data_IF_676950863245
#
_entry.id   IF_676950863245
#
_cell.length_a   1.000
_cell.length_b   1.000
_cell.length_c   1.000
_cell.angle_alpha   90.00
_cell.angle_beta   90.00
_cell.angle_gamma   90.00
#
_symmetry.space_group_name_H-M   'P 1'
#
loop_
_entity.id
_entity.type
_entity.pdbx_description
1 polymer ?
#
# COMPACT_ATOMS: atom_id res chain seq x y z
N UNK A 1 7.62 -25.18 -15.82
CA UNK A 1 8.39 -24.53 -16.13
C UNK A 1 7.65 -23.14 -16.56
N UNK A 2 6.96 -23.17 -17.60
CA UNK A 2 6.31 -22.30 -18.34
C UNK A 2 5.62 -20.76 -17.36
N UNK A 3 4.89 -21.82 -16.43
CA UNK A 3 3.45 -21.21 -15.58
C UNK A 3 4.54 -20.53 -14.50
N UNK A 4 5.08 -21.23 -13.40
CA UNK A 4 5.97 -20.15 -12.90
C UNK A 4 6.63 -19.66 -13.05
N UNK A 5 7.34 -19.32 -14.55
CA UNK A 5 8.09 -18.11 -15.06
C UNK A 5 6.95 -17.18 -15.27
N UNK A 6 5.79 -17.27 -15.79
CA UNK A 6 4.99 -16.92 -16.10
C UNK A 6 4.52 -15.75 -14.67
N UNK A 7 4.01 -16.35 -14.11
CA UNK A 7 4.28 -16.19 -12.30
C UNK A 7 5.08 -15.44 -11.57
N UNK A 8 6.31 -15.53 -11.45
CA UNK A 8 7.10 -14.95 -11.25
C UNK A 8 7.68 -14.00 -11.90
N UNK A 9 7.33 -13.38 -13.46
CA UNK A 9 6.97 -12.47 -14.52
C UNK A 9 5.94 -10.88 -14.03
N UNK A 10 5.02 -12.15 -13.08
CA UNK A 10 4.04 -11.02 -12.49
C UNK A 10 4.08 -10.91 -11.35
N UNK A 11 5.28 -11.34 -10.19
CA UNK A 11 5.36 -10.76 -9.41
C UNK A 11 5.88 -9.24 -9.30
N UNK A 12 5.09 -8.34 -9.01
CA UNK A 12 5.66 -7.06 -9.25
C UNK A 12 7.32 -6.75 -7.91
N UNK A 13 7.22 -7.95 -6.89
CA UNK A 13 7.80 -7.59 -5.61
C UNK A 13 9.51 -7.48 -5.83
N UNK A 14 10.04 -8.04 -6.59
CA UNK A 14 11.60 -7.69 -6.82
C UNK A 14 11.95 -7.74 -8.70
N UNK A 15 10.47 -7.31 -9.25
CA UNK A 15 11.44 -7.96 -11.01
C UNK A 15 12.48 -6.97 -11.20
N UNK A 16 13.13 -5.83 -10.96
CA UNK A 16 14.38 -5.72 -11.42
C UNK A 16 15.46 -6.37 -11.28
N UNK A 17 15.49 -7.21 -9.85
CA UNK A 17 16.60 -7.81 -9.96
C UNK A 17 16.50 -9.54 -10.40
N UNK A 18 15.12 -9.80 -10.72
CA UNK A 18 14.77 -11.41 -11.45
C UNK A 18 14.98 -11.13 -12.96
N UNK A 19 15.18 -9.44 -13.57
CA UNK A 19 15.54 -9.08 -14.85
C UNK A 19 16.95 -9.36 -14.82
N UNK A 20 17.70 -8.60 -13.89
CA UNK A 20 18.97 -8.44 -13.96
C UNK A 20 19.93 -10.25 -14.10
N UNK A 21 19.00 -11.20 -13.30
CA UNK A 21 19.61 -12.08 -12.95
C UNK A 21 19.27 -13.21 -14.32
N UNK A 22 17.74 -13.24 -14.64
CA UNK A 22 17.53 -13.93 -15.72
C UNK A 22 18.14 -13.71 -17.48
N UNK A 23 18.59 -12.60 -17.06
CA UNK A 23 19.15 -11.97 -18.74
C UNK A 23 20.50 -12.35 -18.51
N UNK A 24 21.28 -12.68 -17.33
CA UNK A 24 22.73 -13.06 -17.23
C UNK A 24 22.50 -15.01 -17.67
N UNK A 25 21.42 -15.28 -16.53
CA UNK A 25 21.11 -16.58 -17.73
C UNK A 25 21.29 -17.13 -18.90
N UNK A 26 20.28 -16.04 -19.91
CA UNK A 26 19.64 -16.27 -20.62
C UNK A 26 20.91 -16.31 -21.28
N UNK A 27 22.00 -14.84 -20.94
CA UNK A 27 23.31 -14.67 -22.16
C UNK A 27 24.07 -15.87 -22.12
N UNK A 28 24.14 -16.51 -20.24
CA UNK A 28 25.31 -17.38 -19.94
C UNK A 28 24.73 -18.92 -21.32
N UNK A 29 23.64 -19.25 -21.46
CA UNK A 29 22.89 -20.51 -21.94
C UNK A 29 23.01 -20.61 -23.39
N UNK A 30 22.30 -18.98 -23.73
CA UNK A 30 22.17 -18.77 -25.21
C UNK A 30 23.39 -19.09 -26.44
N UNK A 31 23.20 -20.32 -26.86
CA UNK A 31 24.14 -20.79 -27.80
C UNK A 31 23.38 -20.22 -29.42
N UNK A 32 24.52 -19.08 -29.33
CA UNK A 32 24.20 -18.56 -30.83
C UNK A 32 24.99 -19.34 -32.10
N UNK A 33 24.61 -20.12 -32.94
CA UNK A 33 24.73 -20.69 -33.79
C UNK A 33 24.70 -20.02 -35.38
N UNK A 34 25.52 -18.73 -34.89
CA UNK A 34 25.62 -17.53 -36.04
C UNK A 34 26.98 -18.23 -36.56
N UNK A 35 27.05 -17.92 -38.17
CA UNK A 35 28.11 -17.28 -38.50
C UNK A 35 29.05 -16.47 -38.25
N UNK A 36 30.25 -16.87 -37.86
CA UNK A 36 31.34 -16.11 -36.98
C UNK A 36 31.11 -14.91 -37.54
N UNK A 37 31.66 -14.67 -38.99
CA UNK A 37 31.86 -13.21 -38.99
C UNK A 37 30.85 -12.48 -39.40
N UNK A 38 29.07 -12.97 -39.64
CA UNK A 38 28.28 -11.52 -39.82
C UNK A 38 27.61 -11.44 -38.48
N UNK A 39 27.74 -12.53 -37.34
CA UNK A 39 26.98 -12.67 -36.16
C UNK A 39 27.53 -11.82 -35.91
N UNK A 40 28.68 -11.42 -35.49
CA UNK A 40 29.86 -10.50 -34.93
C UNK A 40 28.85 -9.55 -34.63
N UNK A 41 29.26 -8.66 -35.85
CA UNK A 41 28.67 -7.50 -36.27
C UNK A 41 27.15 -7.18 -36.06
N UNK A 42 26.14 -8.42 -35.94
CA UNK A 42 24.86 -8.14 -35.70
C UNK A 42 24.67 -7.97 -34.30
N UNK A 43 25.25 -8.61 -33.58
CA UNK A 43 25.43 -8.97 -32.23
C UNK A 43 25.71 -7.68 -31.45
N UNK A 44 27.18 -6.75 -32.23
CA UNK A 44 27.50 -5.62 -31.72
C UNK A 44 26.24 -4.20 -32.41
N UNK A 45 25.64 -4.47 -33.14
CA UNK A 45 24.66 -3.67 -33.96
C UNK A 45 23.34 -4.16 -33.10
N UNK A 46 22.79 -5.19 -32.41
CA UNK A 46 22.22 -5.65 -31.75
C UNK A 46 22.19 -5.12 -30.25
N UNK A 47 23.62 -5.02 -29.25
CA UNK A 47 23.66 -4.04 -28.00
C UNK A 47 23.54 -2.92 -27.99
N UNK A 48 24.79 -2.48 -29.18
CA UNK A 48 24.30 -1.17 -29.51
C UNK A 48 23.04 -0.21 -29.40
N UNK A 49 22.31 -0.90 -29.94
CA UNK A 49 20.85 -0.85 -30.46
C UNK A 49 19.89 -1.11 -28.75
N UNK A 50 20.23 -1.98 -28.21
CA UNK A 50 18.96 -2.22 -26.90
C UNK A 50 20.15 -0.78 -25.92
N UNK A 51 21.16 -0.19 -26.04
CA UNK A 51 22.19 0.71 -24.98
C UNK A 51 21.74 1.64 -25.19
N UNK A 52 21.26 2.07 -26.91
CA UNK A 52 20.67 3.37 -27.18
C UNK A 52 19.38 3.32 -26.48
N UNK A 53 18.72 2.71 -26.23
CA UNK A 53 16.87 2.22 -26.26
C UNK A 53 16.80 2.55 -24.80
N UNK A 54 17.96 1.39 -23.98
CA UNK A 54 18.19 1.98 -22.33
C UNK A 54 18.28 3.21 -22.22
N UNK A 55 19.57 3.81 -23.18
CA UNK A 55 19.86 5.54 -22.04
C UNK A 55 18.51 6.33 -22.89
N UNK A 56 17.77 5.92 -23.70
CA UNK A 56 16.51 7.31 -23.95
C UNK A 56 15.71 6.54 -22.90
N UNK A 57 15.43 5.94 -22.57
CA UNK A 57 13.93 5.32 -21.97
C UNK A 57 14.37 5.19 -20.48
N UNK A 58 15.24 4.71 -20.16
CA UNK A 58 15.53 4.46 -18.58
C UNK A 58 15.52 6.09 -17.83
N UNK A 59 15.94 7.10 -18.32
CA UNK A 59 16.42 8.17 -17.65
C UNK A 59 15.03 9.08 -17.78
N UNK A 60 13.77 9.11 -18.26
CA UNK A 60 12.46 8.97 -18.09
C UNK A 60 11.65 8.43 -17.35
N UNK A 61 12.04 6.93 -17.18
CA UNK A 61 11.30 6.60 -16.13
C UNK A 61 11.50 6.48 -14.87
N UNK A 62 13.28 6.70 -14.85
CA UNK A 62 13.71 6.75 -13.51
C UNK A 62 13.35 8.23 -13.06
N UNK A 63 13.05 9.26 -13.56
CA UNK A 63 12.63 10.63 -13.34
C UNK A 63 11.29 10.50 -12.65
N UNK A 64 10.69 9.74 -13.11
CA UNK A 64 8.76 9.96 -13.14
C UNK A 64 8.73 8.71 -11.41
N UNK A 65 9.82 8.09 -11.88
CA UNK A 65 9.90 7.08 -10.05
C UNK A 65 10.20 7.64 -9.27
N UNK A 66 11.42 8.19 -9.80
CA UNK A 66 12.14 9.31 -8.57
C UNK A 66 10.72 10.33 -8.15
N UNK A 67 10.18 11.03 -8.94
CA UNK A 67 9.54 12.38 -8.34
C UNK A 67 7.96 11.54 -7.79
N UNK A 68 7.70 10.16 -8.29
CA UNK A 68 6.57 9.71 -7.24
C UNK A 68 6.78 9.12 -5.77
N UNK A 69 8.52 8.60 -6.00
CA UNK A 69 8.39 8.48 -4.27
C UNK A 69 9.27 9.56 -3.43
N UNK A 70 9.42 10.84 -4.01
CA UNK A 70 9.70 12.24 -3.46
C UNK A 70 8.85 12.97 -2.97
N UNK A 71 7.70 13.18 -3.91
CA UNK A 71 6.44 14.04 -3.95
C UNK A 71 4.95 13.16 -3.41
N UNK A 72 5.00 13.80 -2.09
CA UNK A 72 3.97 13.06 -1.28
C UNK A 72 2.71 13.24 -1.84
N UNK A 73 2.23 14.67 -2.59
CA UNK A 73 0.97 14.62 -2.88
C UNK A 73 0.97 13.87 -4.09
N UNK A 74 1.94 13.77 -5.33
CA UNK A 74 1.74 12.91 -6.08
C UNK A 74 1.39 11.54 -5.98
N UNK A 75 2.28 10.88 -4.41
CA UNK A 75 1.72 9.57 -4.28
C UNK A 75 0.34 9.59 -3.64
N UNK A 76 -0.14 10.99 -3.21
CA UNK A 76 -1.60 10.49 -2.70
C UNK A 76 -2.74 10.56 -3.67
N UNK A 77 -2.44 11.02 -4.63
CA UNK A 77 -3.40 11.15 -6.03
C UNK A 77 -3.12 10.47 -6.85
N UNK A 78 -1.75 10.07 -7.34
CA UNK A 78 -1.66 9.42 -8.36
C UNK A 78 -1.12 7.82 -7.86
N UNK A 79 -1.78 7.14 -6.81
CA UNK A 79 -1.20 6.09 -6.20
C UNK A 79 -2.20 5.05 -6.04
N UNK A 80 -1.94 3.70 -6.20
CA UNK A 80 -3.03 2.79 -6.60
C UNK A 80 -4.48 3.34 -6.27
N UNK A 81 -4.80 3.70 -5.06
CA UNK A 81 -5.90 4.80 -4.09
C UNK A 81 -5.60 5.91 -4.12
N UNK A 82 -6.20 6.67 -3.61
CA UNK A 82 -6.60 8.05 -3.43
C UNK A 82 -6.05 7.93 -1.80
N UNK A 83 -4.90 8.28 -1.49
CA UNK A 83 -4.76 7.86 0.08
C UNK A 83 -5.07 9.44 0.90
N UNK A 84 -5.31 8.97 2.30
CA UNK A 84 -5.73 10.19 3.35
C UNK A 84 -4.49 11.62 3.66
N UNK A 85 -3.76 12.02 2.51
CA UNK A 85 -2.90 12.86 3.01
C UNK A 85 -2.95 14.03 4.60
N UNK A 86 -4.38 14.90 3.97
CA UNK A 86 -4.41 15.98 4.71
C UNK A 86 -4.95 15.37 5.87
N UNK A 87 -5.86 14.38 6.28
CA UNK A 87 -6.09 13.46 7.41
C UNK A 87 -4.95 13.13 8.26
N UNK A 88 -3.93 12.80 7.41
CA UNK A 88 -2.47 12.19 7.93
C UNK A 88 -1.58 13.40 8.34
N UNK A 89 -1.66 14.50 7.79
CA UNK A 89 -0.84 15.62 8.30
C UNK A 89 -1.63 15.93 9.61
N UNK A 90 -2.89 16.13 9.53
CA UNK A 90 -3.38 16.72 10.69
C UNK A 90 -3.58 15.53 11.80
N UNK A 91 -3.98 14.21 11.76
CA UNK A 91 -3.50 13.25 12.60
C UNK A 91 -2.29 13.53 13.30
N UNK A 92 -0.92 13.66 12.69
CA UNK A 92 0.48 13.46 12.90
C UNK A 92 0.68 15.23 14.10
N UNK A 93 -0.12 15.87 13.66
CA UNK A 93 -0.12 17.41 14.54
C UNK A 93 -0.81 17.38 15.54
N UNK A 94 -2.18 16.39 15.55
CA UNK A 94 -2.63 16.12 16.67
C UNK A 94 -2.12 15.34 17.58
N UNK A 95 -1.56 14.51 17.09
CA UNK A 95 -0.81 13.02 18.16
C UNK A 95 0.68 13.38 19.00
N UNK A 96 0.98 14.82 18.05
CA UNK A 96 2.01 15.60 18.86
C UNK A 96 1.81 16.65 19.88
N UNK A 97 0.90 16.94 19.83
CA UNK A 97 0.07 17.76 21.02
C UNK A 97 -0.69 16.95 22.07
N UNK A 98 -0.90 15.84 22.30
CA UNK A 98 -1.65 15.03 22.77
C UNK A 98 -0.64 14.17 23.29
N UNK A 99 0.55 13.99 22.94
CA UNK A 99 1.44 13.00 22.82
C UNK A 99 1.41 11.58 23.53
N UNK A 100 0.26 11.16 22.79
CA UNK A 100 -0.37 9.66 22.88
C UNK A 100 -0.35 9.13 21.70
N UNK A 101 0.27 7.57 21.60
CA UNK A 101 -0.02 6.48 20.48
C UNK A 101 -1.43 6.16 21.07
N UNK A 102 -1.73 6.28 19.85
CA UNK A 102 -3.09 5.65 19.45
C UNK A 102 -3.05 3.95 18.62
N UNK A 103 -4.30 3.73 19.26
CA UNK A 103 -4.57 2.68 18.88
C UNK A 103 -5.51 2.44 17.39
N UNK A 104 -5.18 2.38 15.78
CA UNK A 104 -6.39 2.93 15.31
C UNK A 104 -6.91 2.18 14.70
N UNK A 105 -7.91 2.01 14.03
CA UNK A 105 -9.11 1.46 13.32
C UNK A 105 -8.84 1.85 11.91
N UNK A 106 -8.43 1.18 11.13
CA UNK A 106 -8.38 2.37 9.99
C UNK A 106 -8.96 1.64 8.35
N UNK A 107 -9.42 2.51 8.00
CA UNK A 107 -9.38 1.78 6.05
C UNK A 107 -8.52 0.95 5.61
N UNK A 108 -8.79 -0.37 5.26
CA UNK A 108 -7.83 -1.41 4.83
C UNK A 108 -7.09 -1.05 3.87
N UNK A 109 -7.52 -0.06 2.80
CA UNK A 109 -6.87 0.14 1.72
C UNK A 109 -5.75 1.16 2.05
N UNK A 110 -5.93 1.67 3.08
CA UNK A 110 -4.73 2.43 3.92
C UNK A 110 -3.79 2.39 4.53
N UNK A 111 -4.06 1.06 4.94
CA UNK A 111 -3.33 0.75 5.59
C UNK A 111 -1.46 0.03 5.95
N UNK A 112 -1.05 -0.01 4.61
CA UNK A 112 0.55 -0.11 4.71
C UNK A 112 0.71 1.61 4.27
N UNK A 113 0.05 2.92 3.94
CA UNK A 113 0.27 3.56 3.85
C UNK A 113 0.31 4.40 5.47
N UNK A 114 -0.57 4.37 5.95
CA UNK A 114 -0.28 4.51 7.80
C UNK A 114 0.72 4.04 8.38
N UNK A 115 0.77 2.38 8.16
CA UNK A 115 2.09 2.19 8.56
C UNK A 115 3.19 3.01 8.54
N UNK A 116 3.34 3.07 7.39
CA UNK A 116 4.73 4.66 6.37
C UNK A 116 4.72 5.74 7.18
N UNK A 117 3.66 6.48 7.43
CA UNK A 117 3.52 7.29 7.62
C UNK A 117 3.02 8.10 8.89
N UNK A 118 3.28 6.82 9.74
CA UNK A 118 2.09 6.96 11.44
C UNK A 118 3.21 6.03 11.94
N UNK A 119 3.76 5.57 11.86
CA UNK A 119 4.94 4.36 12.86
C UNK A 119 4.71 4.50 13.98
N UNK A 120 4.72 5.24 15.08
CA UNK A 120 4.93 5.13 16.58
C UNK A 120 3.02 5.53 16.93
N UNK A 121 2.44 4.98 16.26
CA UNK A 121 0.58 4.60 16.17
C UNK A 121 0.64 2.78 15.76
N UNK A 122 -0.25 2.29 16.62
CA UNK A 122 -0.40 0.62 16.37
C UNK A 122 -2.14 0.88 14.99
N UNK A 123 -1.63 0.26 13.84
CA UNK A 123 -2.63 0.28 13.00
C UNK A 123 -2.93 -1.02 12.74
N UNK A 124 -4.53 -1.35 12.63
CA UNK A 124 -5.24 -2.25 12.81
C UNK A 124 -5.18 -3.25 11.88
N UNK A 125 -5.09 -2.95 10.90
CA UNK A 125 -5.21 -3.89 9.42
C UNK A 125 -4.35 -2.92 8.17
N UNK A 126 -3.92 -3.57 7.35
CA UNK A 126 -3.27 -3.73 6.39
C UNK A 126 -3.36 -4.37 4.98
N UNK A 127 -3.01 -4.44 3.77
CA UNK A 127 -2.95 -5.19 2.69
C UNK A 127 -2.48 -6.32 2.63
N UNK A 128 -1.78 -6.86 3.71
CA UNK A 128 -1.14 -8.03 3.78
C UNK A 128 -1.80 -9.48 4.58
N UNK A 129 -3.02 -8.96 5.19
CA UNK A 129 -3.64 -9.47 6.44
C UNK A 129 -4.60 -10.33 5.35
N UNK A 130 -5.58 -10.12 4.70
CA UNK A 130 -6.35 -11.32 4.13
C UNK A 130 -6.07 -12.55 4.54
N UNK A 131 -4.70 -12.61 3.93
CA UNK A 131 -4.22 -14.07 3.95
C UNK A 131 -3.75 -14.79 5.79
N UNK A 132 -3.91 -14.36 6.77
CA UNK A 132 -3.44 -14.33 7.89
C UNK A 132 -4.86 -15.25 8.60
N UNK A 133 -4.70 -16.08 9.88
CA UNK A 133 -5.79 -16.46 10.47
C UNK A 133 -5.30 -16.17 11.62
N UNK A 134 -6.45 -15.51 12.67
CA UNK A 134 -6.43 -15.11 13.82
C UNK A 134 -6.24 -16.47 14.59
N UNK A 135 -6.01 -15.94 16.03
CA UNK A 135 -5.86 -16.95 16.87
C UNK A 135 -7.69 -17.63 17.54
N UNK A 136 -8.50 -17.04 16.83
CA UNK A 136 -9.93 -17.34 16.68
C UNK A 136 -10.71 -18.22 15.14
N UNK A 137 -9.29 -18.29 14.41
CA UNK A 137 -9.39 -19.14 12.89
C UNK A 137 -10.02 -17.99 12.03
N UNK A 138 -10.80 -16.97 12.71
CA UNK A 138 -11.20 -15.73 11.74
C UNK A 138 -10.14 -14.90 11.40
N UNK A 139 -10.08 -14.70 9.48
CA UNK A 139 -9.10 -13.17 9.44
C UNK A 139 -9.33 -12.47 9.69
N UNK A 140 -8.48 -11.61 10.20
CA UNK A 140 -8.07 -10.01 10.47
C UNK A 140 -8.94 -9.15 10.25
N UNK A 141 -9.16 -9.24 8.63
CA UNK A 141 -10.16 -8.66 7.39
C UNK A 141 -11.51 -9.12 7.76
N UNK A 142 -11.91 -10.53 8.02
CA UNK A 142 -13.04 -10.63 8.51
C UNK A 142 -13.45 -9.64 9.42
N UNK A 143 -13.14 -9.66 10.85
CA UNK A 143 -13.17 -8.70 11.80
C UNK A 143 -13.29 -7.17 11.47
N UNK A 144 -12.48 -6.55 10.63
CA UNK A 144 -12.18 -5.61 9.78
C UNK A 144 -13.53 -5.34 9.00
N UNK A 145 -14.23 -6.05 8.17
CA UNK A 145 -14.97 -6.22 7.30
C UNK A 145 -16.82 -5.79 8.54
N UNK A 146 -16.92 -6.74 9.43
CA UNK A 146 -18.06 -6.84 10.28
C UNK A 146 -18.04 -5.35 11.09
N UNK A 147 -16.92 -4.85 11.56
CA UNK A 147 -16.41 -3.71 12.07
C UNK A 147 -17.06 -2.33 11.17
N UNK A 148 -16.57 -2.43 10.12
CA UNK A 148 -16.69 -1.33 9.20
C UNK A 148 -18.13 -1.07 8.44
N UNK A 149 -18.91 -1.95 8.39
CA UNK A 149 -20.40 -2.25 8.10
C UNK A 149 -21.19 -2.53 9.32
N UNK A 150 -20.76 -1.68 10.85
CA UNK A 150 -21.31 -1.18 11.28
C UNK A 150 -22.34 -2.47 12.42
N UNK A 151 -21.82 -4.37 12.02
CA UNK A 151 -22.83 -5.17 12.51
C UNK A 151 -22.86 -5.37 13.29
N UNK A 152 -24.21 -5.86 14.33
CA UNK A 152 -24.02 -5.77 15.64
C UNK A 152 -23.05 -6.70 16.84
N UNK A 153 -22.83 -5.54 17.50
CA UNK A 153 -21.49 -6.09 18.69
C UNK A 153 -20.23 -4.97 17.90
N UNK A 154 -19.65 -4.48 16.94
CA UNK A 154 -18.58 -3.61 16.00
C UNK A 154 -18.19 -3.05 17.76
N UNK A 155 -18.79 -2.05 18.61
CA UNK A 155 -18.30 -1.62 19.42
C UNK A 155 -17.74 -2.81 20.61
N UNK A 156 -17.99 -3.54 20.61
CA UNK A 156 -17.38 -4.24 21.64
C UNK A 156 -15.81 -4.82 21.36
N UNK A 157 -16.62 -5.82 19.92
CA UNK A 157 -15.38 -5.66 18.80
C UNK A 157 -14.07 -5.48 18.95
N UNK A 158 -14.71 -3.66 18.19
CA UNK A 158 -13.21 -2.48 18.94
C UNK A 158 -12.45 -2.60 20.45
N UNK A 159 -13.49 -2.33 21.37
CA UNK A 159 -13.31 -2.51 22.24
C UNK A 159 -12.30 -3.33 23.01
N UNK A 160 -12.36 -4.45 22.48
CA UNK A 160 -11.64 -6.02 22.22
C UNK A 160 -10.11 -5.95 22.25
N UNK A 161 -10.28 -5.14 20.76
CA UNK A 161 -8.73 -4.87 20.28
C UNK A 161 -8.02 -3.46 21.11
N UNK A 162 -8.37 -3.01 21.65
CA UNK A 162 -7.98 -1.33 22.51
C UNK A 162 -8.15 -0.10 21.50
N UNK A 163 -8.90 -0.38 20.22
CA UNK A 163 -8.60 0.75 19.57
C UNK A 163 -9.62 1.74 19.88
N UNK A 164 -8.31 3.08 20.12
CA UNK A 164 -8.75 4.27 20.68
C UNK A 164 -9.42 5.75 19.54
N UNK A 165 -9.22 5.05 18.61
CA UNK A 165 -9.07 5.91 17.13
C UNK A 165 -9.63 5.26 16.16
N UNK A 166 -10.27 5.88 15.58
CA UNK A 166 -11.43 5.28 13.71
C UNK A 166 -10.51 6.59 12.91
N UNK A 167 -9.92 6.08 11.89
CA UNK A 167 -9.28 6.62 10.91
C UNK A 167 -9.92 6.01 9.83
N UNK A 168 -11.19 6.25 9.23
CA UNK A 168 -12.08 5.81 7.80
C UNK A 168 -12.37 6.26 7.15
N UNK A 169 -12.91 5.88 6.02
CA UNK A 169 -13.38 6.37 4.96
C UNK A 169 -14.71 7.46 5.41
N UNK A 170 -15.29 8.57 4.90
CA UNK A 170 -15.92 9.87 4.94
C UNK A 170 -17.02 8.46 3.48
N UNK A 171 -18.32 8.71 4.48
CA UNK A 171 -19.65 7.89 3.85
C UNK A 171 -19.43 6.21 4.44
N UNK A 172 -18.28 5.54 5.25
CA UNK A 172 -18.53 4.61 5.67
C UNK A 172 -19.91 4.19 6.64
N UNK A 173 -20.52 2.80 6.49
CA UNK A 173 -21.66 2.64 7.62
C UNK A 173 -21.21 2.50 8.40
N UNK A 174 -20.50 2.63 9.25
CA UNK A 174 -19.66 3.04 10.42
C UNK A 174 -19.71 4.67 10.71
N UNK A 175 -18.93 5.66 10.27
CA UNK A 175 -18.89 6.63 9.77
C UNK A 175 -20.58 7.31 9.80
N UNK A 176 -21.33 6.89 8.78
CA UNK A 176 -22.81 7.36 8.68
C UNK A 176 -23.54 7.10 10.21
N UNK A 177 -23.38 5.56 10.69
CA UNK A 177 -23.77 5.09 12.19
C UNK A 177 -23.14 6.40 12.80
N UNK A 178 -21.64 6.95 13.29
CA UNK A 178 -21.31 7.94 14.29
C UNK A 178 -21.67 9.11 14.09
N UNK A 179 -21.82 9.30 12.80
CA UNK A 179 -23.34 10.83 12.51
C UNK A 179 -24.05 10.67 13.34
N UNK A 180 -24.73 10.06 13.54
CA UNK A 180 -26.29 10.31 14.48
C UNK A 180 -26.07 9.27 15.46
N UNK A 181 -25.04 8.76 15.97
CA UNK A 181 -25.49 8.25 17.35
C UNK A 181 -23.95 8.33 18.02
N UNK A 182 -23.18 9.12 17.53
CA UNK A 182 -21.98 9.03 17.98
C UNK A 182 -21.90 9.34 19.71
N UNK A 183 -22.16 10.48 20.40
CA UNK A 183 -22.28 10.26 21.76
C UNK A 183 -23.11 9.08 22.69
N UNK A 184 -23.85 8.39 21.95
CA UNK A 184 -24.47 6.94 22.48
C UNK A 184 -23.10 6.03 22.62
N UNK A 185 -22.16 6.02 21.61
CA UNK A 185 -20.75 5.67 21.59
C UNK A 185 -19.68 5.80 21.81
N UNK A 186 -19.87 7.05 22.85
CA UNK A 186 -19.00 7.76 23.66
C UNK A 186 -17.23 8.45 21.81
N UNK A 187 -18.07 8.50 20.97
CA UNK A 187 -16.83 8.68 19.96
C UNK A 187 -17.08 10.46 19.87
N UNK A 188 -16.16 10.56 19.33
CA UNK A 188 -16.42 12.51 19.30
C UNK A 188 -14.88 13.05 17.40
N UNK A 189 -16.04 13.10 16.81
CA UNK A 189 -15.18 13.37 15.38
C UNK A 189 -14.23 14.80 15.92
N UNK A 190 -12.90 14.55 15.18
CA UNK A 190 -11.90 15.43 15.03
C UNK A 190 -11.29 15.99 14.02
N UNK A 191 -11.96 15.25 13.06
CA UNK A 191 -11.58 15.75 11.51
C UNK A 191 -12.46 14.94 10.50
N UNK A 192 -12.73 15.88 9.31
CA UNK A 192 -13.03 15.19 8.07
C UNK A 192 -13.23 15.89 7.02
N UNK A 193 -12.97 15.69 6.07
CA UNK A 193 -12.56 15.89 4.74
C UNK A 193 -13.72 15.14 3.51
N UNK A 194 -13.30 15.33 2.45
CA UNK A 194 -13.98 14.62 0.96
C UNK A 194 -13.75 13.17 1.05
N UNK A 195 -12.32 12.54 1.67
CA UNK A 195 -12.03 11.18 1.71
C UNK A 195 -12.05 10.49 2.50
N UNK A 196 -11.76 11.24 3.60
CA UNK A 196 -11.26 10.48 5.47
C UNK A 196 -11.96 11.15 6.44
N UNK A 197 -12.07 10.52 7.52
CA UNK A 197 -12.69 10.85 8.77
C UNK A 197 -12.06 10.49 9.90
N UNK A 198 -11.95 11.13 10.71
CA UNK A 198 -11.26 10.89 12.11
C UNK A 198 -12.01 10.76 13.13
N UNK A 199 -12.41 9.52 13.95
CA UNK A 199 -13.36 9.99 15.22
C UNK A 199 -12.21 9.57 16.56
N UNK A 200 -12.63 9.92 17.39
CA UNK A 200 -11.65 9.45 19.09
C UNK A 200 -12.57 9.18 19.51
N UNK A 201 -12.35 8.25 20.55
CA UNK A 201 -12.94 7.34 21.68
C UNK A 201 -12.82 8.40 22.85
N UNK A 202 -13.91 8.67 23.19
CA UNK A 202 -13.39 9.61 24.56
C UNK A 202 -13.66 8.76 25.81
#
# INVERSE_FOLDING_TARGET
MVSATFFALKARRNLPLFYFYYLYLVLKNINFAIDKKYGRYLAYFLTGAIVLGLIFWAPQKIKNTISFSTDLASYCSKGYVQYPCQATEFFKKFAATSQKSLNVFNTYEWGGFLVWQLPEHKIFIDGRMPAWSGEAGQSPYTTWLEIIQARSGWDKKLASYGTNCLFIGNGTFLDLLLQEQAEEYGYQEIYRDKLAVIWLKS
#
